data_IF_322417428314
#
_entry.id   IF_322417428314
#
_cell.length_a   1.000
_cell.length_b   1.000
_cell.length_c   1.000
_cell.angle_alpha   90.00
_cell.angle_beta   90.00
_cell.angle_gamma   90.00
#
_symmetry.space_group_name_H-M   'P 1'
#
loop_
_entity.id
_entity.type
_entity.pdbx_description
1 polymer ?
#
# COMPACT_ATOMS: atom_id res chain seq x y z
N UNK A 1 8.98 -13.49 -11.02
CA UNK A 1 9.70 -14.66 -9.75
C UNK A 1 11.44 -13.94 -10.05
N UNK A 2 11.64 -13.75 -8.90
CA UNK A 2 13.06 -13.18 -8.81
C UNK A 2 13.94 -15.09 -8.76
N UNK A 3 14.55 -15.22 -9.88
CA UNK A 3 15.27 -16.09 -10.35
C UNK A 3 16.25 -15.89 -9.27
N UNK A 4 16.74 -17.57 -9.10
CA UNK A 4 18.10 -17.96 -8.33
C UNK A 4 19.23 -17.52 -8.82
N UNK A 5 19.91 -16.24 -8.31
CA UNK A 5 21.23 -15.49 -8.94
C UNK A 5 21.90 -16.93 -9.78
N UNK A 6 23.11 -16.25 -10.57
CA UNK A 6 24.04 -17.40 -11.50
C UNK A 6 25.25 -17.63 -10.73
N UNK A 7 25.52 -18.60 -10.43
CA UNK A 7 26.58 -19.38 -9.66
C UNK A 7 27.41 -18.66 -9.46
N UNK A 8 28.18 -17.81 -8.13
CA UNK A 8 29.32 -17.18 -7.59
C UNK A 8 28.40 -15.55 -7.55
N UNK A 9 27.13 -15.44 -7.85
CA UNK A 9 26.21 -13.91 -7.86
C UNK A 9 25.42 -14.48 -6.55
N UNK A 10 25.68 -15.26 -5.48
CA UNK A 10 24.63 -14.98 -4.31
C UNK A 10 24.77 -14.06 -3.52
N UNK A 11 25.63 -12.94 -3.56
CA UNK A 11 25.59 -11.76 -3.04
C UNK A 11 24.74 -10.47 -3.59
N UNK A 12 24.84 -11.05 -4.65
CA UNK A 12 23.47 -9.80 -5.59
C UNK A 12 21.83 -9.97 -5.41
N UNK A 13 21.73 -11.39 -4.51
CA UNK A 13 20.24 -11.63 -4.26
C UNK A 13 19.81 -10.53 -2.86
N UNK A 14 20.50 -10.44 -1.94
CA UNK A 14 20.24 -9.67 -0.86
C UNK A 14 20.23 -8.23 -0.71
N UNK A 15 18.75 -8.16 0.01
CA UNK A 15 18.50 -6.73 0.09
C UNK A 15 18.55 -6.32 1.62
N UNK A 16 18.49 -4.87 1.38
CA UNK A 16 18.76 -3.81 3.03
C UNK A 16 17.21 -4.88 4.11
N UNK A 17 18.02 -4.68 5.22
CA UNK A 17 16.53 -4.97 6.32
C UNK A 17 16.82 -3.58 6.81
N UNK A 18 16.93 -1.89 6.28
CA UNK A 18 16.53 -0.94 6.61
C UNK A 18 14.83 -0.24 6.17
N UNK A 19 14.79 -0.01 7.36
CA UNK A 19 13.06 0.59 7.25
C UNK A 19 13.10 2.09 7.65
N UNK A 20 11.85 2.77 7.51
CA UNK A 20 11.60 3.88 8.09
C UNK A 20 11.36 3.82 9.27
N UNK A 21 11.36 4.84 10.56
CA UNK A 21 11.00 4.85 11.67
C UNK A 21 11.25 6.49 11.50
N UNK A 22 10.46 7.37 13.20
CA UNK A 22 10.08 8.41 13.44
C UNK A 22 11.09 8.15 14.78
N UNK A 23 11.40 9.09 15.08
CA UNK A 23 12.76 9.68 15.96
C UNK A 23 12.56 11.05 16.20
N UNK A 24 11.87 11.45 17.69
CA UNK A 24 12.21 12.81 17.80
C UNK A 24 11.35 13.66 16.76
N UNK A 25 9.76 12.78 16.57
CA UNK A 25 9.24 13.64 15.26
C UNK A 25 9.90 13.67 14.26
N UNK A 26 11.50 13.00 13.76
CA UNK A 26 12.08 13.01 12.33
C UNK A 26 12.10 11.80 11.89
N UNK A 27 11.36 11.75 10.36
CA UNK A 27 11.60 10.28 9.58
C UNK A 27 13.41 10.05 9.27
N UNK A 28 13.22 8.74 10.06
CA UNK A 28 15.00 8.69 9.92
C UNK A 28 14.91 6.81 9.36
N UNK A 29 15.98 6.46 8.75
CA UNK A 29 16.55 5.35 8.71
C UNK A 29 16.74 4.08 9.76
N UNK A 30 16.33 2.89 10.07
CA UNK A 30 16.59 2.42 10.59
C UNK A 30 17.04 0.65 10.56
N UNK A 31 18.05 0.24 10.28
CA UNK A 31 18.87 -0.94 9.63
C UNK A 31 18.14 -1.75 11.24
N UNK A 32 17.61 -3.36 10.64
CA UNK A 32 17.37 -4.21 11.75
C UNK A 32 18.88 -5.36 11.41
N UNK A 33 19.29 -5.55 12.45
CA UNK A 33 20.64 -6.17 12.58
C UNK A 33 20.81 -7.19 13.49
N UNK A 34 20.35 -8.36 13.07
CA UNK A 34 20.57 -9.75 14.13
C UNK A 34 21.90 -9.85 14.10
N UNK A 35 23.08 -9.43 13.30
CA UNK A 35 24.34 -9.46 13.50
C UNK A 35 24.96 -8.73 14.44
N UNK A 36 24.55 -7.46 15.12
CA UNK A 36 24.69 -6.52 15.90
C UNK A 36 24.39 -7.11 17.15
N UNK A 37 25.34 -7.16 17.89
CA UNK A 37 24.76 -7.60 19.64
C UNK A 37 23.81 -6.27 20.23
N UNK A 38 24.56 -5.27 20.40
CA UNK A 38 23.77 -3.97 20.95
C UNK A 38 23.16 -2.99 19.48
N UNK A 39 21.92 -2.17 20.03
CA UNK A 39 21.48 -1.09 19.29
C UNK A 39 22.52 0.15 19.59
N UNK A 40 22.72 0.60 18.38
CA UNK A 40 23.99 1.82 18.49
C UNK A 40 23.47 2.88 17.40
N UNK A 41 24.13 3.56 17.33
CA UNK A 41 24.11 5.02 16.33
C UNK A 41 25.10 5.91 16.58
N UNK A 42 25.55 6.33 15.58
CA UNK A 42 26.64 7.04 15.04
C UNK A 42 26.68 8.53 15.93
N UNK A 43 27.06 9.06 16.26
CA UNK A 43 27.46 10.06 16.81
C UNK A 43 26.97 11.69 15.98
N UNK A 44 27.76 11.45 14.63
CA UNK A 44 27.48 12.44 13.34
C UNK A 44 26.11 12.62 12.92
N UNK A 45 25.45 11.17 13.16
CA UNK A 45 24.02 11.09 12.20
C UNK A 45 22.77 11.28 13.44
N UNK A 46 23.25 10.75 14.46
CA UNK A 46 22.22 11.02 15.38
C UNK A 46 21.93 13.04 15.73
N UNK A 47 23.22 13.46 15.27
CA UNK A 47 23.16 15.01 15.45
C UNK A 47 22.41 15.65 14.72
N UNK A 48 21.73 14.76 13.37
CA UNK A 48 21.44 15.18 12.16
C UNK A 48 19.94 15.51 12.53
N UNK A 49 19.67 14.07 13.36
CA UNK A 49 18.33 14.14 13.98
C UNK A 49 17.82 14.55 15.25
N UNK A 50 18.76 14.65 16.02
CA UNK A 50 18.41 15.06 17.55
C UNK A 50 19.79 15.90 17.83
N UNK A 51 19.84 17.24 17.57
CA UNK A 51 21.12 18.37 17.09
C UNK A 51 21.57 18.54 19.11
N UNK A 52 20.92 18.35 20.03
CA UNK A 52 21.15 18.63 21.11
C UNK A 52 21.13 17.14 22.03
N UNK A 53 21.29 15.88 21.45
CA UNK A 53 21.19 14.40 22.03
C UNK A 53 22.41 14.40 22.84
N UNK A 54 23.38 15.50 23.55
CA UNK A 54 24.47 15.13 24.26
C UNK A 54 24.02 15.27 26.08
N UNK A 55 22.96 16.42 25.74
CA UNK A 55 22.40 16.50 27.23
C UNK A 55 21.87 15.55 27.65
N UNK A 56 21.37 14.90 26.71
CA UNK A 56 20.19 13.53 27.07
C UNK A 56 21.19 12.54 27.40
N UNK A 57 22.84 12.18 26.73
CA UNK A 57 23.03 11.14 27.20
C UNK A 57 23.39 10.71 28.64
N UNK A 58 22.85 9.24 28.96
CA UNK A 58 22.94 8.63 30.44
C UNK A 58 24.37 8.10 30.12
N UNK A 59 25.33 7.91 31.58
CA UNK A 59 26.57 7.56 31.22
C UNK A 59 26.96 6.21 30.47
N UNK A 60 27.81 5.51 30.25
CA UNK A 60 28.37 4.14 29.80
C UNK A 60 29.61 3.82 30.13
N UNK A 61 29.79 2.53 31.22
CA UNK A 61 31.01 2.46 31.67
C UNK A 61 31.35 1.46 31.65
N UNK A 62 32.69 0.71 31.56
CA UNK A 62 32.97 -0.42 31.89
C UNK A 62 32.98 -1.82 30.56
N UNK A 63 32.43 -1.01 29.59
CA UNK A 63 31.73 -1.55 27.95
C UNK A 63 32.77 -1.70 27.09
N UNK A 64 33.50 -2.61 26.82
CA UNK A 64 34.52 -2.66 25.01
C UNK A 64 33.33 -3.19 23.83
N UNK A 65 33.75 -2.26 23.15
CA UNK A 65 32.60 -2.24 22.23
C UNK A 65 34.17 -2.80 20.81
N UNK A 66 33.24 -3.90 20.14
CA UNK A 66 33.79 -3.95 18.91
C UNK A 66 33.43 -3.60 17.48
N UNK A 67 33.74 -3.60 16.26
CA UNK A 67 32.90 -3.31 15.42
C UNK A 67 33.94 -5.06 14.20
N UNK A 68 33.41 -5.11 13.32
CA UNK A 68 33.98 -6.55 12.75
C UNK A 68 35.62 -5.78 12.45
N UNK A 69 36.04 -4.64 12.37
CA UNK A 69 37.37 -4.10 11.84
C UNK A 69 38.27 -3.09 13.30
N UNK A 70 37.27 -2.48 14.12
CA UNK A 70 37.92 -1.68 14.68
C UNK A 70 37.28 -1.97 16.08
N UNK A 71 38.01 -1.66 17.17
CA UNK A 71 37.13 -1.12 18.29
C UNK A 71 36.47 -0.02 17.82
N UNK A 72 35.25 0.29 18.74
CA UNK A 72 34.23 1.40 18.87
C UNK A 72 34.59 1.74 20.09
N UNK A 73 34.48 3.39 20.02
CA UNK A 73 34.59 4.31 21.40
C UNK A 73 32.78 4.88 21.56
N UNK A 74 32.33 4.31 22.79
CA UNK A 74 30.81 4.57 23.16
C UNK A 74 31.02 6.05 23.98
N UNK A 75 30.45 7.05 24.10
CA UNK A 75 29.85 8.26 24.26
C UNK A 75 29.19 8.04 25.19
N UNK A 76 28.28 7.57 25.18
CA UNK A 76 26.98 7.00 26.29
C UNK A 76 25.24 6.38 25.80
N UNK A 77 24.99 6.13 26.42
CA UNK A 77 23.08 5.69 26.28
C UNK A 77 22.61 6.55 25.86
N UNK A 78 21.63 6.68 24.81
CA UNK A 78 20.64 7.97 23.91
C UNK A 78 19.64 6.95 24.65
N UNK A 79 18.78 7.30 25.16
CA UNK A 79 17.34 6.47 25.27
C UNK A 79 16.17 7.22 24.66
N UNK A 80 15.22 6.79 23.40
CA UNK A 80 14.07 7.36 22.55
C UNK A 80 12.98 6.05 22.39
N UNK A 81 11.98 7.04 22.20
CA UNK A 81 10.98 6.53 20.96
C UNK A 81 11.31 6.09 20.29
N UNK A 82 11.01 5.26 19.88
CA UNK A 82 11.26 4.58 18.26
C UNK A 82 9.65 4.24 17.61
N UNK A 83 9.47 4.97 16.37
CA UNK A 83 7.84 5.03 16.13
C UNK A 83 8.05 3.98 14.82
N UNK A 84 7.12 3.24 14.31
CA UNK A 84 7.08 2.33 13.37
C UNK A 84 5.89 2.54 12.72
N UNK A 85 5.39 3.76 11.47
CA UNK A 85 4.27 4.09 11.24
C UNK A 85 3.25 3.02 10.29
N UNK A 86 2.03 3.10 10.75
CA UNK A 86 1.27 2.05 10.18
C UNK A 86 -0.09 2.58 9.78
N UNK A 87 -0.80 2.52 8.74
CA UNK A 87 -2.14 2.92 7.84
C UNK A 87 -2.98 2.62 9.22
N UNK A 88 -2.72 1.09 9.81
CA UNK A 88 -3.74 1.14 10.92
C UNK A 88 -3.48 1.29 12.36
N UNK A 89 -2.33 2.64 12.37
CA UNK A 89 -1.58 3.11 13.94
C UNK A 89 -0.56 2.77 13.73
N UNK A 90 0.09 3.34 14.19
CA UNK A 90 1.34 3.40 14.73
C UNK A 90 2.20 3.28 15.61
N UNK A 91 3.10 1.79 15.93
CA UNK A 91 3.49 1.30 16.65
C UNK A 91 4.76 1.85 17.45
N UNK A 92 4.74 2.00 18.65
CA UNK A 92 6.08 2.68 19.34
C UNK A 92 6.84 1.71 20.37
N UNK A 93 8.15 1.91 20.63
CA UNK A 93 9.16 1.05 20.96
C UNK A 93 10.02 2.05 21.80
N UNK A 94 10.36 1.86 22.81
CA UNK A 94 11.42 2.62 23.81
C UNK A 94 12.81 1.62 23.80
N UNK A 95 13.70 2.25 23.35
CA UNK A 95 15.02 1.96 22.72
C UNK A 95 16.53 2.62 23.55
N UNK A 96 17.21 1.95 23.76
CA UNK A 96 18.43 2.54 24.08
C UNK A 96 19.27 2.54 23.07
N UNK A 97 19.91 3.53 22.88
CA UNK A 97 21.23 3.85 21.54
C UNK A 97 22.62 3.63 22.68
N UNK A 98 23.64 2.66 21.97
CA UNK A 98 25.05 3.08 22.51
C UNK A 98 25.32 4.15 21.45
N UNK A 99 25.74 5.48 21.64
CA UNK A 99 25.84 6.48 20.77
C UNK A 99 27.62 5.91 20.42
N UNK A 100 27.86 5.83 19.51
CA UNK A 100 29.60 5.94 18.51
C UNK A 100 30.01 7.30 18.14
N UNK A 101 31.19 7.29 18.74
CA UNK A 101 31.82 8.36 18.60
C UNK A 101 32.46 7.99 17.24
N UNK A 102 33.16 7.02 16.41
CA UNK A 102 33.89 6.66 15.41
C UNK A 102 32.94 5.88 14.84
N UNK A 103 32.07 5.85 14.40
CA UNK A 103 31.26 5.43 13.82
C UNK A 103 30.10 6.11 12.60
N UNK A 104 30.44 5.44 11.01
CA UNK A 104 29.92 6.17 9.99
C UNK A 104 28.59 5.71 9.31
N UNK A 105 27.71 5.53 10.12
CA UNK A 105 26.49 5.06 9.53
C UNK A 105 25.60 6.14 9.10
N UNK A 106 24.22 5.79 8.35
CA UNK A 106 23.46 6.93 7.89
C UNK A 106 22.57 6.48 8.70
N UNK A 107 22.08 5.44 9.38
CA UNK A 107 21.36 5.20 9.99
C UNK A 107 21.24 4.55 11.17
N UNK A 108 20.07 4.34 12.26
CA UNK A 108 20.14 3.67 13.35
C UNK A 108 20.39 2.41 13.29
N UNK A 109 20.94 1.40 14.13
CA UNK A 109 20.95 0.13 14.13
C UNK A 109 20.26 -0.25 15.45
N UNK A 110 19.19 -1.18 15.09
CA UNK A 110 18.41 -2.06 15.81
C UNK A 110 19.57 -3.38 15.67
N UNK A 111 19.73 -3.39 17.18
CA UNK A 111 20.63 -4.97 17.64
C UNK A 111 19.78 -5.91 17.98
N UNK A 112 20.24 -7.28 17.89
CA UNK A 112 19.40 -8.49 18.48
C UNK A 112 18.94 -8.33 20.03
N UNK A 113 19.46 -7.40 20.56
CA UNK A 113 19.29 -6.86 22.09
C UNK A 113 17.61 -6.41 21.81
N UNK A 114 17.31 -5.46 21.15
CA UNK A 114 16.12 -5.51 21.03
C UNK A 114 15.09 -5.92 20.05
N UNK A 115 16.07 -6.89 19.18
CA UNK A 115 15.28 -7.25 17.81
C UNK A 115 14.24 -8.47 18.67
N UNK A 116 15.22 -9.09 19.84
CA UNK A 116 14.63 -10.07 20.91
C UNK A 116 13.86 -10.19 21.31
N UNK A 117 13.96 -8.73 22.43
CA UNK A 117 13.09 -8.17 23.30
C UNK A 117 12.03 -8.22 22.79
N UNK A 118 11.11 -7.01 21.79
CA UNK A 118 10.21 -7.39 21.16
C UNK A 118 9.73 -8.05 20.32
N UNK A 119 10.15 -8.88 19.98
CA UNK A 119 10.06 -10.46 18.93
C UNK A 119 9.55 -9.38 17.94
N UNK A 120 10.65 -8.97 17.22
CA UNK A 120 10.76 -8.31 15.73
C UNK A 120 11.24 -9.36 14.46
N UNK A 121 10.40 -10.01 14.08
CA UNK A 121 10.84 -10.90 13.22
C UNK A 121 10.69 -10.38 11.50
N UNK A 122 11.99 -11.07 10.77
CA UNK A 122 12.55 -10.34 9.55
C UNK A 122 12.01 -11.72 7.90
N UNK A 123 10.51 -11.24 7.57
CA UNK A 123 10.27 -12.09 6.76
C UNK A 123 11.07 -11.67 5.45
N UNK A 124 11.89 -12.74 4.70
CA UNK A 124 12.61 -12.63 3.46
C UNK A 124 11.91 -13.27 2.35
N UNK A 125 10.49 -13.55 2.03
CA UNK A 125 10.11 -14.16 1.58
C UNK A 125 9.73 -12.78 -0.21
N UNK A 126 8.77 -13.38 -0.93
CA UNK A 126 8.67 -12.40 -2.19
C UNK A 126 8.35 -10.91 -1.57
N UNK A 127 7.72 -10.72 -0.74
CA UNK A 127 7.23 -9.98 -0.20
C UNK A 127 7.95 -9.28 1.03
N UNK A 128 8.98 -8.64 0.79
CA UNK A 128 9.89 -8.40 2.09
C UNK A 128 9.14 -7.50 3.34
N UNK A 129 8.72 -7.66 4.28
CA UNK A 129 8.18 -7.38 5.70
C UNK A 129 9.07 -7.54 7.25
N UNK A 130 8.66 -6.45 8.08
CA UNK A 130 8.81 -7.15 9.56
C UNK A 130 7.62 -6.89 9.65
N UNK A 131 7.39 -8.10 10.88
CA UNK A 131 6.35 -7.72 12.04
C UNK A 131 6.93 -7.59 13.62
N UNK A 132 6.59 -7.07 14.23
CA UNK A 132 7.04 -6.74 15.58
C UNK A 132 5.70 -7.08 16.55
N UNK A 133 6.60 -8.62 17.40
CA UNK A 133 5.83 -8.99 18.62
C UNK A 133 4.38 -9.71 18.29
N UNK A 134 3.93 -10.35 18.36
CA UNK A 134 2.83 -11.15 18.50
C UNK A 134 1.49 -11.09 16.87
N UNK A 135 1.90 -9.74 17.17
CA UNK A 135 1.11 -8.94 15.98
C UNK A 135 1.36 -9.71 13.99
N UNK A 136 0.94 -10.72 14.25
CA UNK A 136 1.46 -11.37 12.64
C UNK A 136 0.60 -10.26 11.49
N UNK A 137 -0.41 -9.77 11.53
CA UNK A 137 -1.22 -9.17 10.71
C UNK A 137 -0.70 -7.86 10.01
N UNK A 138 -0.23 -7.34 11.29
CA UNK A 138 0.51 -5.82 10.95
C UNK A 138 1.99 -6.15 10.70
N UNK A 139 2.32 -5.41 9.16
CA UNK A 139 3.25 -6.11 8.50
C UNK A 139 3.77 -4.21 8.32
N UNK A 140 4.97 -4.69 8.51
CA UNK A 140 5.63 -3.21 8.12
C UNK A 140 6.88 -3.02 6.93
N UNK A 141 7.09 -2.06 6.01
CA UNK A 141 7.86 -2.58 4.30
C UNK A 141 8.79 -1.85 5.15
N UNK A 142 9.89 -3.02 4.46
CA UNK A 142 11.46 -2.30 4.38
C UNK A 142 11.80 -1.26 3.22
N UNK A 143 12.41 0.01 3.43
CA UNK A 143 12.11 0.57 2.36
C UNK A 143 13.35 0.13 1.00
N UNK A 144 12.80 0.45 0.19
CA UNK A 144 13.34 -0.55 -1.11
C UNK A 144 14.74 0.17 -1.41
N UNK A 145 15.26 -0.81 -2.39
CA UNK A 145 16.62 -0.43 -2.81
C UNK A 145 16.43 0.61 -3.86
N UNK A 146 17.16 1.66 -3.78
CA UNK A 146 16.81 3.08 -4.67
C UNK A 146 16.59 3.21 -5.96
N UNK A 147 15.92 2.22 -6.57
CA UNK A 147 15.48 2.47 -7.86
C UNK A 147 13.35 2.14 -7.70
N UNK A 148 13.44 2.12 -6.75
CA UNK A 148 11.45 1.86 -6.33
C UNK A 148 11.06 2.41 -5.56
N UNK A 149 11.45 3.76 -5.10
CA UNK A 149 11.37 5.05 -4.04
C UNK A 149 10.88 6.19 -5.88
N UNK A 150 11.38 6.42 -6.80
CA UNK A 150 11.32 7.11 -7.59
C UNK A 150 9.74 6.91 -7.96
N UNK A 151 9.56 5.23 -8.77
CA UNK A 151 8.70 5.12 -9.08
C UNK A 151 7.15 5.44 -8.49
N UNK A 152 7.90 4.94 -6.98
CA UNK A 152 6.52 5.24 -6.04
C UNK A 152 5.85 6.51 -6.09
N UNK A 153 6.93 7.82 -5.78
CA UNK A 153 6.85 9.31 -5.87
C UNK A 153 5.77 10.06 -7.31
N UNK A 154 6.49 9.34 -8.37
CA UNK A 154 5.73 9.27 -9.67
C UNK A 154 4.93 9.18 -9.76
N UNK A 155 4.55 7.77 -9.33
CA UNK A 155 3.28 7.18 -9.46
C UNK A 155 2.11 7.85 -8.79
N UNK A 156 2.63 8.48 -7.38
CA UNK A 156 1.70 9.00 -6.53
C UNK A 156 1.33 10.28 -7.12
N UNK A 157 2.01 11.50 -7.66
CA UNK A 157 1.82 12.53 -8.25
C UNK A 157 1.25 12.06 -9.54
N UNK A 158 1.21 11.19 -10.50
CA UNK A 158 0.35 11.34 -11.30
C UNK A 158 -0.95 10.90 -11.40
N UNK A 159 -1.03 9.89 -10.36
CA UNK A 159 -2.60 9.25 -9.58
C UNK A 159 -2.79 10.59 -9.07
N UNK A 160 -2.41 11.38 -8.63
CA UNK A 160 -3.02 12.97 -7.76
C UNK A 160 -3.15 13.55 -8.81
N UNK A 161 -2.15 13.95 -10.22
CA UNK A 161 -2.65 14.84 -11.16
C UNK A 161 -4.01 14.47 -12.01
N UNK A 162 -4.05 13.05 -11.62
CA UNK A 162 -5.07 12.02 -12.78
C UNK A 162 -6.45 12.01 -11.78
N UNK A 163 -6.23 12.76 -10.73
CA UNK A 163 -7.56 11.93 -9.90
C UNK A 163 -8.78 12.11 -10.25
N UNK A 164 -9.32 13.51 -11.18
CA UNK A 164 -10.41 13.44 -11.50
C UNK A 164 -10.90 13.00 -12.27
N UNK A 165 -9.75 11.95 -13.40
CA UNK A 165 -10.21 10.75 -14.37
C UNK A 165 -10.89 9.41 -13.77
N UNK A 166 -10.80 9.63 -12.05
CA UNK A 166 -11.36 7.62 -11.91
C UNK A 166 -12.33 8.38 -10.71
N UNK A 167 -13.44 6.77 -11.02
CA UNK A 167 -14.55 6.67 -10.76
C UNK A 167 -14.55 7.04 -9.29
N UNK A 168 -15.41 7.84 -8.24
CA UNK A 168 -15.26 7.61 -6.78
C UNK A 168 -16.95 7.82 -6.60
N UNK A 169 -17.33 7.30 -4.89
CA UNK A 169 -18.68 7.15 -4.39
C UNK A 169 -19.73 8.71 -4.65
N UNK A 170 -18.79 9.63 -5.39
CA UNK A 170 -19.45 10.87 -5.69
C UNK A 170 -20.13 11.49 -7.06
N UNK A 171 -18.62 10.93 -8.02
CA UNK A 171 -18.80 11.40 -9.23
C UNK A 171 -18.56 9.73 -9.81
N UNK A 172 -19.62 8.62 -9.72
CA UNK A 172 -19.64 7.57 -10.65
C UNK A 172 -18.95 7.19 -11.89
N UNK A 173 -18.39 6.71 -12.76
CA UNK A 173 -17.90 6.43 -14.22
C UNK A 173 -18.51 7.48 -15.03
N UNK A 174 -20.36 7.38 -15.31
CA UNK A 174 -21.12 7.49 -15.85
C UNK A 174 -20.87 9.21 -15.96
N UNK A 175 -20.53 10.23 -14.97
CA UNK A 175 -20.61 11.56 -14.74
C UNK A 175 -18.85 11.93 -15.19
N UNK A 176 -17.66 11.13 -15.54
CA UNK A 176 -16.54 11.64 -15.54
C UNK A 176 -16.24 12.23 -17.32
N UNK A 177 -16.19 13.19 -17.68
CA UNK A 177 -16.11 13.62 -19.21
C UNK A 177 -14.62 12.91 -20.21
N UNK A 178 -15.35 12.06 -20.97
CA UNK A 178 -14.13 11.31 -21.76
C UNK A 178 -14.07 9.99 -21.23
N UNK A 179 -14.61 9.42 -20.51
CA UNK A 179 -14.78 8.10 -20.13
C UNK A 179 -16.07 7.59 -20.23
N UNK A 180 -16.53 7.80 -21.39
CA UNK A 180 -17.96 7.26 -22.54
C UNK A 180 -17.29 5.86 -22.30
N UNK A 181 -18.85 5.06 -21.87
CA UNK A 181 -18.95 3.72 -21.96
C UNK A 181 -20.09 3.67 -23.40
N UNK A 182 -19.45 3.02 -24.17
CA UNK A 182 -20.07 2.52 -25.54
C UNK A 182 -20.96 1.31 -25.36
N UNK A 183 -22.24 1.13 -25.03
CA UNK A 183 -23.14 0.24 -24.63
C UNK A 183 -23.54 -0.29 -25.98
N UNK A 184 -22.28 -1.00 -26.64
CA UNK A 184 -23.20 -1.97 -28.28
C UNK A 184 -23.77 -2.73 -27.86
N UNK A 185 -25.44 -2.92 -28.02
CA UNK A 185 -26.62 -3.81 -28.12
C UNK A 185 -26.09 -4.56 -29.90
N UNK A 186 -26.10 -5.97 -28.99
CA UNK A 186 -25.84 -6.77 -30.20
C UNK A 186 -26.81 -6.91 -31.13
N UNK A 187 -27.14 -6.22 -32.12
CA UNK A 187 -27.78 -5.84 -33.12
C UNK A 187 -28.00 -5.94 -34.72
N UNK A 188 -26.53 -6.76 -34.95
CA UNK A 188 -26.25 -7.21 -36.25
C UNK A 188 -27.29 -8.24 -36.66
N UNK A 189 -27.44 -8.29 -37.59
CA UNK A 189 -27.83 -9.33 -38.41
C UNK A 189 -27.27 -10.67 -38.51
N UNK A 190 -27.81 -11.75 -38.80
CA UNK A 190 -29.23 -12.07 -38.56
C UNK A 190 -29.63 -12.29 -37.20
N UNK A 191 -31.07 -11.01 -37.24
CA UNK A 191 -31.47 -10.61 -35.88
C UNK A 191 -31.33 -12.14 -35.38
N UNK A 192 -31.57 -11.98 -33.99
CA UNK A 192 -32.52 -13.78 -33.29
C UNK A 192 -33.53 -13.83 -33.68
N UNK A 193 -33.91 -14.96 -34.25
CA UNK A 193 -34.99 -15.30 -34.75
C UNK A 193 -36.36 -14.50 -33.87
N UNK A 194 -37.26 -14.31 -34.65
CA UNK A 194 -38.38 -13.46 -34.26
C UNK A 194 -39.19 -14.32 -32.57
N UNK A 195 -39.09 -14.61 -31.41
CA UNK A 195 -39.48 -15.39 -30.85
C UNK A 195 -40.81 -15.62 -30.87
N UNK A 196 -41.50 -16.45 -31.48
CA UNK A 196 -43.00 -16.66 -31.68
C UNK A 196 -43.81 -17.28 -30.84
N UNK A 197 -42.83 -17.37 -29.04
CA UNK A 197 -43.51 -17.32 -27.87
C UNK A 197 -42.93 -16.31 -27.18
N UNK A 198 -43.47 -16.12 -26.07
CA UNK A 198 -42.86 -14.66 -25.28
C UNK A 198 -41.50 -16.14 -24.37
N UNK A 199 -40.18 -14.86 -24.35
CA UNK A 199 -39.02 -15.48 -24.25
C UNK A 199 -39.43 -16.26 -23.05
N UNK A 200 -39.13 -17.51 -22.97
CA UNK A 200 -38.90 -18.16 -21.30
C UNK A 200 -38.29 -17.74 -20.60
N UNK A 201 -39.11 -17.54 -19.47
CA UNK A 201 -38.40 -16.81 -18.05
C UNK A 201 -36.89 -17.24 -18.17
N UNK A 202 -36.21 -16.49 -17.58
CA UNK A 202 -34.59 -16.72 -17.69
C UNK A 202 -34.69 -17.58 -16.35
N UNK A 203 -33.69 -18.95 -16.51
CA UNK A 203 -33.35 -19.72 -15.43
C UNK A 203 -33.05 -18.08 -14.32
N UNK A 204 -33.38 -19.21 -13.05
CA UNK A 204 -33.41 -18.75 -11.58
C UNK A 204 -31.84 -17.80 -11.46
N UNK A 205 -30.57 -19.25 -12.22
CA UNK A 205 -29.59 -18.13 -12.10
C UNK A 205 -28.87 -17.10 -12.89
N UNK A 206 -29.95 -16.99 -14.27
CA UNK A 206 -29.77 -16.33 -15.17
C UNK A 206 -30.42 -14.95 -14.45
N UNK A 207 -31.39 -14.80 -13.47
CA UNK A 207 -32.38 -13.85 -13.44
C UNK A 207 -31.35 -12.96 -12.38
N UNK A 208 -30.37 -14.04 -11.30
CA UNK A 208 -29.53 -13.24 -10.14
C UNK A 208 -28.47 -12.65 -10.80
N UNK A 209 -27.98 -13.48 -11.86
CA UNK A 209 -26.92 -12.55 -12.77
C UNK A 209 -27.20 -11.69 -13.47
N UNK A 210 -27.98 -11.30 -14.30
CA UNK A 210 -28.61 -10.20 -14.88
C UNK A 210 -29.06 -8.89 -13.57
N UNK A 211 -29.87 -9.13 -12.49
CA UNK A 211 -30.01 -8.35 -11.41
C UNK A 211 -28.44 -8.28 -10.58
N UNK A 212 -27.14 -8.42 -10.77
CA UNK A 212 -26.02 -8.19 -10.49
C UNK A 212 -25.61 -6.98 -11.32
N UNK A 213 -25.62 -7.52 -12.64
CA UNK A 213 -25.11 -6.70 -13.97
C UNK A 213 -25.61 -5.53 -13.57
N UNK A 214 -27.04 -5.45 -13.51
CA UNK A 214 -28.05 -4.11 -13.39
C UNK A 214 -27.67 -3.49 -12.40
N UNK A 215 -27.37 -4.04 -11.37
CA UNK A 215 -27.00 -2.99 -9.90
C UNK A 215 -25.55 -2.56 -10.15
N UNK A 216 -24.60 -3.23 -10.74
CA UNK A 216 -23.51 -2.46 -11.19
C UNK A 216 -23.56 -1.80 -11.95
N UNK A 217 -24.13 -1.31 -13.38
CA UNK A 217 -24.77 -0.65 -14.15
C UNK A 217 -25.03 0.55 -13.26
N UNK A 218 -26.04 0.75 -12.47
CA UNK A 218 -26.46 1.79 -11.80
C UNK A 218 -25.95 2.17 -10.56
N UNK A 219 -25.07 1.07 -10.28
CA UNK A 219 -24.05 1.92 -9.34
C UNK A 219 -22.85 2.67 -9.88
N UNK A 220 -22.35 2.65 -10.75
CA UNK A 220 -21.50 3.06 -12.04
C UNK A 220 -21.86 4.43 -12.81
N UNK A 221 -23.36 4.84 -12.24
CA UNK A 221 -24.00 5.80 -13.57
C UNK A 221 -24.35 6.18 -14.67
N UNK A 222 -23.83 4.70 -15.08
CA UNK A 222 -24.19 4.07 -16.86
C UNK A 222 -25.44 4.01 -16.81
N UNK A 223 -26.34 3.74 -15.95
CA UNK A 223 -27.91 3.70 -16.32
C UNK A 223 -28.63 3.88 -15.27
N UNK A 224 -29.64 4.85 -15.33
CA UNK A 224 -30.72 4.85 -14.28
C UNK A 224 -31.83 4.41 -14.48
N UNK A 225 -32.73 4.07 -13.62
CA UNK A 225 -34.49 3.93 -13.29
C UNK A 225 -35.25 4.76 -13.70
N UNK A 226 -35.93 4.92 -14.25
CA UNK A 226 -36.85 5.89 -14.44
C UNK A 226 -38.24 5.60 -13.55
N UNK A 227 -39.14 6.19 -13.56
CA UNK A 227 -40.53 5.62 -12.57
C UNK A 227 -41.51 5.80 -13.66
N UNK A 228 -42.84 4.82 -13.28
CA UNK A 228 -43.89 5.10 -14.59
C UNK A 228 -44.14 5.54 -14.85
N UNK A 229 -44.22 6.69 -14.34
CA UNK A 229 -45.35 8.18 -15.19
C UNK A 229 -43.71 9.21 -15.30
N UNK A 230 -42.40 8.71 -15.57
CA UNK A 230 -41.24 10.07 -16.09
C UNK A 230 -41.22 9.65 -17.57
N UNK A 231 -41.23 10.64 -18.35
CA UNK A 231 -41.06 10.95 -19.45
C UNK A 231 -39.19 11.36 -19.37
N UNK A 232 -38.70 10.07 -19.95
CA UNK A 232 -37.20 10.40 -19.80
C UNK A 232 -36.86 10.75 -21.51
N UNK A 233 -36.18 12.05 -21.61
CA UNK A 233 -35.59 11.74 -22.80
C UNK A 233 -34.69 11.31 -23.21
N UNK A 234 -34.98 10.26 -24.32
CA UNK A 234 -34.04 9.40 -25.11
C UNK A 234 -32.70 9.57 -25.26
N UNK A 235 -32.03 10.40 -25.04
CA UNK A 235 -30.95 11.09 -25.00
C UNK A 235 -29.95 10.29 -24.04
N UNK A 236 -30.51 9.71 -22.94
CA UNK A 236 -29.66 8.99 -21.50
C UNK A 236 -30.07 7.51 -21.69
N UNK A 237 -29.16 6.68 -21.89
CA UNK A 237 -29.60 5.05 -21.77
C UNK A 237 -30.31 5.45 -20.45
N UNK A 238 -31.55 4.47 -20.69
CA UNK A 238 -32.76 4.00 -19.60
C UNK A 238 -33.17 3.15 -19.55
N UNK A 239 -33.30 2.67 -18.01
CA UNK A 239 -33.99 1.79 -17.94
C UNK A 239 -35.49 1.68 -17.51
N UNK A 240 -36.23 1.39 -18.88
CA UNK A 240 -38.05 1.49 -18.64
C UNK A 240 -38.43 0.17 -18.25
N UNK A 241 -39.00 0.19 -16.94
CA UNK A 241 -39.68 -1.22 -16.01
C UNK A 241 -38.31 -1.66 -15.91
N UNK A 242 -38.39 -2.34 -14.53
CA UNK A 242 -38.16 -3.61 -13.88
C UNK A 242 -39.69 -3.81 -13.21
N UNK A 243 -40.25 -4.61 -13.20
CA UNK A 243 -41.52 -4.97 -12.88
C UNK A 243 -41.61 -6.50 -13.11
N UNK A 244 -41.59 -7.55 -11.57
CA UNK A 244 -41.35 -8.77 -12.19
C UNK A 244 -40.57 -9.88 -13.03
N UNK A 245 -39.49 -9.00 -12.67
CA UNK A 245 -38.16 -9.63 -13.63
C UNK A 245 -37.89 -9.64 -15.27
N UNK A 246 -38.58 -8.57 -15.55
CA UNK A 246 -38.63 -8.32 -17.18
C UNK A 246 -38.13 -6.09 -16.79
N UNK A 247 -36.76 -6.20 -17.85
CA UNK A 247 -36.24 -5.07 -18.00
C UNK A 247 -36.65 -4.89 -19.11
N UNK A 248 -36.62 -3.17 -19.63
CA UNK A 248 -36.31 -3.05 -21.27
C UNK A 248 -35.29 -1.19 -20.98
N UNK A 249 -34.15 -1.93 -21.76
CA UNK A 249 -33.62 -0.82 -21.73
C UNK A 249 -33.83 -0.09 -22.97
N UNK A 250 -33.95 1.18 -23.12
CA UNK A 250 -34.04 2.62 -24.22
C UNK A 250 -33.45 3.53 -24.43
N UNK A 251 -32.34 3.98 -24.99
CA UNK A 251 -32.02 4.63 -25.26
C UNK A 251 -31.67 5.05 -27.27
N UNK A 252 -31.02 6.63 -27.24
CA UNK A 252 -31.66 6.48 -28.79
C UNK A 252 -30.13 6.48 -29.38
N UNK A 253 -30.81 5.92 -30.88
CA UNK A 253 -29.46 5.73 -31.87
C UNK A 253 -29.42 6.97 -32.33
N UNK A 254 -27.87 7.86 -32.04
CA UNK A 254 -27.30 8.67 -32.78
C UNK A 254 -26.33 7.51 -33.65
N UNK A 255 -26.82 8.14 -35.47
CA UNK A 255 -26.00 7.49 -35.98
C UNK A 255 -24.31 8.03 -36.63
#
# INVERSE_FOLDING_TARGET
MKTKPNRGKGYTAGNSCITEVVIDSIPTKLLLDPGALCSCVGKTFLRTCVPNFEDQLLPIDGIKFNSASNPMKALGIFETNVIFPHINGNLRITVEFVVMENFSSTHFILGNDYLIMYGIDLHNNKDRYLTIGDNKCQKFAFLPFKGQIALENELSALLHDHREEFASDKEPLGEIIGHEADIILNIERPYPPLLRRPAYPASPKSREALEIHIKELLYLGLIRKVGHNEEAEITTPVIVAWHNGKSRIVGTLEL
#
